data_IF_376918275764
#
_entry.id   IF_376918275764
#
_cell.length_a   1.000
_cell.length_b   1.000
_cell.length_c   1.000
_cell.angle_alpha   90.00
_cell.angle_beta   90.00
_cell.angle_gamma   90.00
#
_symmetry.space_group_name_H-M   'P 1'
#
loop_
_entity.id
_entity.type
_entity.pdbx_description
1 polymer ?
#
# COMPACT_ATOMS: atom_id res chain seq x y z
N UNK A 1 23.94 5.54 -15.56
CA UNK A 1 24.18 5.12 -14.10
C UNK A 1 23.12 6.20 -13.29
N UNK A 2 22.43 7.36 -13.47
CA UNK A 2 21.27 8.15 -12.77
C UNK A 2 20.09 7.66 -12.57
N UNK A 3 19.66 6.80 -13.43
CA UNK A 3 18.22 6.28 -13.17
C UNK A 3 18.03 5.19 -12.35
N UNK A 4 19.29 4.64 -12.00
CA UNK A 4 19.12 3.32 -10.77
C UNK A 4 19.29 4.17 -9.65
N UNK A 5 19.59 5.09 -9.01
CA UNK A 5 19.52 5.92 -7.81
C UNK A 5 18.31 6.69 -7.56
N UNK A 6 17.18 6.62 -8.52
CA UNK A 6 15.68 7.52 -8.52
C UNK A 6 15.21 6.31 -8.38
N UNK A 7 15.32 4.95 -8.58
CA UNK A 7 14.09 3.81 -7.90
C UNK A 7 14.81 3.56 -6.58
N UNK A 8 16.11 3.11 -6.24
CA UNK A 8 16.46 2.41 -4.94
C UNK A 8 15.80 2.95 -3.49
N UNK A 9 14.87 4.20 -3.64
CA UNK A 9 14.33 4.51 -2.58
C UNK A 9 12.66 4.08 -1.97
N UNK A 10 12.09 3.31 -2.67
CA UNK A 10 10.79 3.37 -2.61
C UNK A 10 10.50 1.74 -2.13
N UNK A 11 9.97 2.13 -0.47
CA UNK A 11 10.07 1.21 0.32
C UNK A 11 9.04 0.81 0.84
N UNK A 12 8.01 -0.50 0.48
CA UNK A 12 6.96 -0.64 1.66
C UNK A 12 6.92 -1.16 2.67
N UNK A 13 6.80 -1.04 3.74
CA UNK A 13 6.54 -1.30 5.09
C UNK A 13 5.35 -2.25 5.49
N UNK A 14 5.79 -3.75 5.82
CA UNK A 14 5.03 -4.96 5.87
C UNK A 14 5.40 -5.10 7.81
N UNK A 15 4.52 -4.33 8.31
CA UNK A 15 4.93 -4.91 10.23
C UNK A 15 3.26 -5.86 10.38
N UNK A 16 4.10 -7.04 10.76
CA UNK A 16 3.47 -7.63 11.56
C UNK A 16 3.55 -8.37 13.10
N UNK A 17 2.44 -7.49 13.93
CA UNK A 17 2.43 -7.80 15.08
C UNK A 17 2.15 -8.72 16.55
N UNK A 18 2.74 -9.33 16.54
CA UNK A 18 2.28 -10.42 17.44
C UNK A 18 1.27 -10.19 18.75
N UNK A 19 -0.08 -10.31 18.40
CA UNK A 19 -0.40 -9.89 20.06
C UNK A 19 -0.39 -10.83 21.36
N UNK A 20 0.18 -11.56 20.92
CA UNK A 20 0.38 -12.55 22.88
C UNK A 20 1.75 -11.85 23.16
N UNK A 21 2.82 -11.44 22.59
CA UNK A 21 4.12 -10.95 23.20
C UNK A 21 4.46 -9.82 22.72
N UNK A 22 3.40 -8.90 21.71
CA UNK A 22 3.67 -7.50 21.12
C UNK A 22 5.41 -7.53 20.23
N UNK A 23 5.62 -8.82 20.35
CA UNK A 23 6.73 -9.07 18.43
C UNK A 23 6.21 -8.30 17.70
N UNK A 24 7.16 -7.27 17.25
CA UNK A 24 6.85 -6.83 15.77
C UNK A 24 7.77 -7.69 14.23
N UNK A 25 7.57 -8.24 13.62
CA UNK A 25 8.24 -8.77 12.68
C UNK A 25 8.43 -7.54 11.35
N UNK A 26 9.38 -6.87 11.16
CA UNK A 26 9.30 -5.71 9.85
C UNK A 26 10.04 -6.60 9.01
N UNK A 27 9.40 -6.30 7.76
CA UNK A 27 9.66 -6.03 6.52
C UNK A 27 9.79 -4.95 5.36
N UNK A 28 10.98 -5.04 5.08
CA UNK A 28 11.16 -3.83 3.95
C UNK A 28 11.09 -3.96 2.26
N UNK A 29 10.10 -4.16 1.32
CA UNK A 29 10.34 -4.30 0.41
C UNK A 29 10.63 -2.91 -0.89
N UNK A 30 11.11 -3.55 -2.04
CA UNK A 30 11.44 -2.29 -2.82
C UNK A 30 10.02 -2.46 -3.48
N UNK A 31 9.26 -1.51 -4.05
CA UNK A 31 8.17 -1.44 -5.19
C UNK A 31 8.36 -0.47 -6.08
N UNK A 32 7.62 -0.07 -6.90
CA UNK A 32 7.97 0.04 -8.58
C UNK A 32 6.39 1.25 -8.84
N UNK A 33 5.20 0.40 -8.19
CA UNK A 33 3.99 1.06 -7.70
C UNK A 33 3.33 0.42 -6.89
N UNK A 34 2.04 0.90 -6.14
CA UNK A 34 1.27 0.34 -5.36
C UNK A 34 0.16 0.27 -6.41
N UNK A 35 -0.44 -0.96 -6.30
CA UNK A 35 -1.63 -1.62 -6.61
C UNK A 35 -2.50 -1.78 -5.14
N UNK A 36 -3.86 -0.65 -5.85
CA UNK A 36 -4.61 -0.77 -4.47
C UNK A 36 -6.16 -1.31 -5.18
N UNK A 37 -6.57 -1.86 -4.41
CA UNK A 37 -8.19 -2.23 -4.64
C UNK A 37 -8.99 -1.18 -4.50
N UNK A 38 -10.11 -1.49 -5.65
CA UNK A 38 -11.18 -0.17 -5.49
C UNK A 38 -12.80 -0.51 -5.45
N UNK A 39 -12.54 -2.09 -4.95
CA UNK A 39 -13.54 -2.65 -5.08
C UNK A 39 -14.83 -1.76 -4.31
N UNK A 40 -14.08 -1.32 -2.76
CA UNK A 40 -14.66 -0.63 -1.51
C UNK A 40 -14.50 0.96 -1.83
N UNK A 41 -14.29 1.51 -2.76
CA UNK A 41 -13.13 2.61 -3.03
C UNK A 41 -13.87 3.81 -3.86
N UNK A 42 -14.50 4.75 -3.46
CA UNK A 42 -14.90 5.73 -4.62
C UNK A 42 -13.69 7.29 -4.23
N UNK A 43 -12.65 7.30 -3.94
CA UNK A 43 -11.76 8.00 -4.03
C UNK A 43 -10.37 7.47 -3.84
N UNK A 44 -9.31 7.97 -4.42
CA UNK A 44 -8.08 7.68 -4.37
C UNK A 44 -7.57 7.58 -2.39
N UNK A 45 -8.00 8.42 -1.56
CA UNK A 45 -7.45 8.62 -0.43
C UNK A 45 -8.31 7.44 0.27
N UNK A 46 -9.40 6.97 -0.23
CA UNK A 46 -10.32 6.14 0.31
C UNK A 46 -9.67 4.58 -0.06
N UNK A 47 -9.25 4.19 -0.86
CA UNK A 47 -8.34 3.13 -1.32
C UNK A 47 -7.16 2.96 -0.72
N UNK A 48 -6.05 3.83 -0.29
CA UNK A 48 -4.85 4.46 0.02
C UNK A 48 -5.26 4.02 1.93
N UNK A 49 -6.19 4.24 2.24
CA UNK A 49 -6.66 4.16 3.23
C UNK A 49 -7.17 2.90 3.62
N UNK A 50 -8.01 2.15 2.59
CA UNK A 50 -8.16 0.70 3.10
C UNK A 50 -6.72 -0.15 2.70
N UNK A 51 -5.98 0.01 2.03
CA UNK A 51 -4.46 -0.49 1.71
C UNK A 51 -3.57 -0.28 2.87
N UNK A 52 -3.55 0.79 3.57
CA UNK A 52 -2.79 0.75 5.04
C UNK A 52 -4.03 0.34 6.36
N UNK A 53 -4.45 0.22 5.92
CA UNK A 53 -5.53 -0.53 7.10
C UNK A 53 -4.83 -1.28 7.89
N UNK A 54 -5.07 -1.87 9.19
CA UNK A 54 -4.60 -2.48 9.78
C UNK A 54 -5.38 -3.84 9.79
N UNK A 55 -4.98 -5.41 9.33
CA UNK A 55 -6.10 -6.23 9.70
C UNK A 55 -5.37 -7.29 10.63
N UNK A 56 -6.43 -7.66 10.73
CA UNK A 56 -6.35 -8.55 11.94
C UNK A 56 -6.02 -10.24 11.06
N UNK A 57 -5.15 -11.02 11.68
CA UNK A 57 -4.81 -12.17 11.49
C UNK A 57 -5.37 -13.70 12.22
N UNK A 58 -6.60 -14.04 11.87
CA UNK A 58 -6.98 -14.75 13.38
C UNK A 58 -7.95 -16.09 12.57
N UNK A 59 -7.11 -16.52 11.45
CA UNK A 59 -7.76 -17.49 10.74
C UNK A 59 -7.34 -18.91 10.78
N UNK A 60 -7.33 -19.64 11.94
CA UNK A 60 -7.51 -20.93 12.18
C UNK A 60 -6.26 -21.39 11.39
N UNK A 61 -6.01 -22.79 10.36
CA UNK A 61 -5.13 -22.99 9.42
C UNK A 61 -3.77 -22.29 9.40
N UNK A 62 -4.42 -21.23 9.23
CA UNK A 62 -3.09 -19.95 8.83
C UNK A 62 -2.99 -18.62 9.35
N UNK A 63 -3.00 -19.21 10.46
CA UNK A 63 -2.77 -18.27 11.60
C UNK A 63 -0.98 -18.23 11.58
N UNK A 64 -0.49 -17.02 11.89
CA UNK A 64 0.63 -15.96 12.12
C UNK A 64 1.42 -17.44 13.11
N UNK A 65 2.58 -17.89 12.41
CA UNK A 65 3.55 -18.43 14.00
C UNK A 65 4.08 -17.41 13.89
N UNK A 66 4.65 -16.81 15.32
CA UNK A 66 5.55 -15.60 15.90
C UNK A 66 6.64 -16.19 16.30
N UNK A 67 7.74 -15.84 15.71
CA UNK A 67 9.06 -16.18 15.44
C UNK A 67 9.68 -16.15 17.34
N UNK A 68 9.17 -14.80 18.19
CA UNK A 68 9.46 -15.33 19.53
C UNK A 68 9.05 -15.72 20.44
N UNK A 69 7.61 -15.94 20.09
CA UNK A 69 6.60 -16.96 21.04
C UNK A 69 6.22 -18.42 20.54
N UNK A 70 7.22 -18.78 19.19
CA UNK A 70 6.86 -19.85 18.48
C UNK A 70 5.50 -20.13 18.22
N UNK A 71 4.56 -19.81 18.57
CA UNK A 71 3.23 -20.06 18.84
C UNK A 71 2.40 -19.86 17.46
N UNK A 72 1.43 -20.45 16.99
CA UNK A 72 0.58 -19.94 16.03
C UNK A 72 -0.40 -19.03 16.68
N UNK A 73 -0.39 -17.62 16.15
CA UNK A 73 -1.28 -16.65 17.47
C UNK A 73 -1.93 -15.75 16.66
N UNK A 74 -2.85 -15.53 16.71
CA UNK A 74 -3.08 -13.81 16.20
C UNK A 74 -2.56 -12.81 16.15
N UNK A 75 -2.72 -12.07 15.04
CA UNK A 75 -1.18 -11.03 14.98
C UNK A 75 -2.12 -10.21 14.21
N UNK A 76 -1.32 -8.40 14.34
CA UNK A 76 -2.30 -7.53 13.31
C UNK A 76 -0.89 -6.78 12.14
N UNK A 77 -1.52 -7.26 11.10
CA UNK A 77 -0.80 -6.96 9.67
C UNK A 77 -1.36 -5.97 9.12
N UNK A 78 -0.01 -4.93 8.82
CA UNK A 78 -0.13 -3.80 8.32
C UNK A 78 0.76 -3.55 7.00
N UNK A 79 0.38 -2.64 6.30
CA UNK A 79 1.36 -2.51 5.04
C UNK A 79 1.29 -0.80 5.17
N UNK A 80 2.50 -0.28 4.82
CA UNK A 80 2.69 1.59 4.88
C UNK A 80 3.70 1.84 4.08
N UNK A 81 3.76 2.78 3.40
CA UNK A 81 4.96 3.25 2.72
C UNK A 81 6.02 3.85 3.70
N UNK A 82 7.55 3.29 3.04
CA UNK A 82 8.11 3.86 4.38
C UNK A 82 8.75 5.35 3.96
N UNK A 83 8.76 5.18 2.43
CA UNK A 83 10.04 6.65 1.89
C UNK A 83 9.05 6.49 0.89
N UNK A 84 8.64 8.03 0.85
CA UNK A 84 7.69 8.66 -0.75
C UNK A 84 8.76 8.36 -1.70
N UNK A 85 8.23 8.29 -2.66
CA UNK A 85 9.23 8.44 -4.20
C UNK A 85 9.15 9.77 -3.99
N UNK A 86 9.83 10.23 -5.24
CA UNK A 86 9.89 11.28 -6.28
C UNK A 86 8.45 11.33 -6.76
N UNK A 87 8.39 10.29 -7.38
CA UNK A 87 7.45 9.81 -8.39
C UNK A 87 6.98 8.79 -7.99
N UNK A 88 5.36 8.76 -7.64
CA UNK A 88 4.57 7.43 -7.63
C UNK A 88 3.33 6.92 -8.44
N UNK A 89 3.64 5.76 -8.74
CA UNK A 89 3.06 4.97 -9.64
C UNK A 89 1.67 4.59 -8.64
N UNK A 90 0.47 4.61 -8.88
CA UNK A 90 -0.29 4.40 -8.42
C UNK A 90 -1.61 3.43 -9.72
N UNK A 91 -1.89 1.80 -9.42
CA UNK A 91 -2.22 1.44 -10.23
C UNK A 91 -3.65 0.86 -9.69
N UNK A 92 -4.59 1.18 -10.28
CA UNK A 92 -5.95 0.92 -9.96
C UNK A 92 -6.30 -0.40 -9.97
N UNK A 93 -7.14 -1.38 -9.49
CA UNK A 93 -7.14 -2.94 -9.78
C UNK A 93 -8.68 -2.84 -10.06
N UNK A 94 -8.76 -2.65 -11.27
CA UNK A 94 -10.07 -2.84 -12.06
C UNK A 94 -11.12 -3.82 -12.66
N UNK A 95 -10.13 -4.90 -12.05
CA UNK A 95 -10.64 -6.24 -12.63
C UNK A 95 -10.69 -7.28 -11.12
N UNK A 96 -11.89 -8.02 -11.16
CA UNK A 96 -12.22 -8.71 -10.17
C UNK A 96 -11.52 -9.94 -9.82
N UNK A 97 -10.38 -10.29 -9.31
CA UNK A 97 -10.22 -12.04 -8.86
C UNK A 97 -10.53 -12.75 -8.98
N UNK A 98 -11.90 -12.77 -8.73
CA UNK A 98 -12.95 -13.88 -8.36
C UNK A 98 -14.24 -14.11 -9.25
N UNK A 99 -14.73 -13.02 -10.23
CA UNK A 99 -16.16 -12.68 -10.60
C UNK A 99 -15.19 -12.97 -12.31
N UNK A 100 -14.75 -13.93 -12.65
CA UNK A 100 -14.59 -14.20 -13.95
C UNK A 100 -13.77 -13.05 -14.84
N UNK A 101 -12.54 -11.81 -14.28
CA UNK A 101 -12.76 -10.45 -14.60
C UNK A 101 -13.56 -9.48 -14.94
N UNK A 102 -14.68 -9.44 -14.22
CA UNK A 102 -15.24 -8.25 -14.50
C UNK A 102 -14.67 -7.39 -13.98
N UNK A 103 -14.87 -6.25 -15.31
CA UNK A 103 -13.98 -4.88 -15.28
C UNK A 103 -15.12 -4.05 -14.18
N UNK A 104 -14.43 -3.45 -12.94
CA UNK A 104 -15.11 -2.25 -12.29
C UNK A 104 -14.55 -0.79 -12.76
N UNK A 105 -16.16 -0.36 -13.45
CA UNK A 105 -16.19 1.01 -14.17
C UNK A 105 -16.42 1.80 -13.26
N UNK A 106 -16.42 1.82 -11.41
CA UNK A 106 -16.26 3.00 -10.96
C UNK A 106 -15.37 3.64 -11.41
N UNK A 107 -16.21 5.44 -11.15
CA UNK A 107 -15.10 6.29 -10.99
C UNK A 107 -14.13 6.36 -9.43
N UNK A 108 -13.11 6.55 -9.67
CA UNK A 108 -11.94 6.60 -8.52
C UNK A 108 -12.17 8.56 -8.75
N UNK A 109 -12.10 9.13 -7.37
CA UNK A 109 -11.90 10.52 -7.53
C UNK A 109 -10.75 10.46 -6.88
N UNK A 110 -9.99 11.85 -7.49
CA UNK A 110 -8.81 12.32 -7.14
C UNK A 110 -8.31 13.76 -7.06
N UNK A 111 -7.44 14.48 -6.27
CA UNK A 111 -7.39 15.60 -6.37
C UNK A 111 -6.28 16.17 -7.20
N UNK A 112 -5.66 17.57 -7.03
CA UNK A 112 -4.47 17.94 -7.66
C UNK A 112 -3.14 17.12 -6.76
N UNK A 113 -3.62 17.17 -6.07
CA UNK A 113 -2.51 16.83 -4.98
C UNK A 113 -3.27 15.48 -3.59
N UNK A 114 -2.23 14.82 -3.07
CA UNK A 114 -2.64 14.00 -2.67
C UNK A 114 -1.08 13.98 -1.43
N UNK A 115 -1.69 13.38 -0.02
CA UNK A 115 -0.96 14.30 0.81
C UNK A 115 -1.05 12.70 1.31
N UNK A 116 0.04 12.44 1.28
CA UNK A 116 0.52 10.83 1.67
C UNK A 116 1.33 10.77 3.35
N UNK A 117 1.07 11.88 3.92
CA UNK A 117 1.44 11.64 5.55
C UNK A 117 0.37 10.59 6.25
N UNK A 118 -0.76 10.26 5.96
CA UNK A 118 -1.72 9.14 6.98
C UNK A 118 -1.31 7.93 6.59
N UNK A 119 -0.03 7.82 5.20
CA UNK A 119 -0.24 6.46 5.03
C UNK A 119 1.72 6.13 4.88
N UNK A 120 1.91 7.08 5.05
CA UNK A 120 3.83 6.87 5.55
C UNK A 120 4.07 6.77 6.79
N UNK A 121 5.01 6.11 7.04
CA UNK A 121 5.66 5.18 8.35
C UNK A 121 6.55 5.93 8.51
N UNK A 122 8.03 6.29 7.91
CA UNK A 122 8.93 6.82 7.79
C UNK A 122 8.93 8.15 8.05
N UNK A 123 10.20 8.74 8.44
CA UNK A 123 10.38 10.46 8.53
C UNK A 123 10.45 11.07 7.73
N UNK A 124 10.68 10.88 6.29
CA UNK A 124 10.41 11.81 4.94
C UNK A 124 9.12 11.57 4.43
N UNK A 125 8.60 12.34 5.08
CA UNK A 125 6.79 12.87 4.47
C UNK A 125 7.10 14.00 3.32
N UNK A 126 6.73 14.27 2.03
CA UNK A 126 6.69 14.98 1.09
C UNK A 126 4.97 14.97 1.11
N UNK A 127 4.47 16.28 0.63
CA UNK A 127 3.06 16.28 0.35
C UNK A 127 3.39 16.17 -1.66
N UNK A 128 3.00 15.18 -1.96
CA UNK A 128 2.96 14.48 -3.30
C UNK A 128 1.44 15.92 -3.92
N UNK A 129 2.67 16.46 -5.05
CA UNK A 129 1.80 17.51 -6.08
C UNK A 129 1.73 16.59 -7.35
N UNK A 130 0.17 16.46 -7.66
CA UNK A 130 0.00 15.97 -9.35
C UNK A 130 0.28 16.83 -10.23
N UNK A 131 1.59 16.60 -10.79
CA UNK A 131 1.78 17.10 -11.82
C UNK A 131 1.67 16.71 -13.01
N UNK A 132 1.26 15.24 -13.28
CA UNK A 132 0.53 14.94 -14.68
C UNK A 132 -0.10 13.73 -14.73
N UNK A 133 -1.24 13.50 -14.48
CA UNK A 133 -2.32 12.51 -15.04
C UNK A 133 -1.85 12.33 -16.23
N UNK A 134 -1.04 10.79 -16.52
CA UNK A 134 -1.13 10.19 -18.00
C UNK A 134 -2.09 9.22 -17.86
N UNK A 135 -3.47 9.34 -18.34
CA UNK A 135 -4.69 8.20 -18.41
C UNK A 135 -4.40 7.38 -19.48
N UNK A 136 -3.08 6.28 -18.77
CA UNK A 136 -3.24 5.35 -19.44
C UNK A 136 -4.06 4.68 -18.57
N UNK A 137 -5.52 3.77 -19.10
CA UNK A 137 -6.54 3.63 -18.62
C UNK A 137 -6.76 2.67 -16.96
N UNK A 138 -5.45 2.66 -16.63
CA UNK A 138 -5.15 1.73 -15.48
C UNK A 138 -4.37 2.28 -14.44
N UNK A 139 -3.85 3.18 -14.85
CA UNK A 139 -2.06 3.71 -14.04
C UNK A 139 -2.76 5.53 -13.86
N UNK A 140 -2.40 5.32 -12.75
CA UNK A 140 -2.09 6.86 -12.20
C UNK A 140 -0.94 7.18 -12.13
N UNK A 141 -0.27 8.36 -12.47
CA UNK A 141 1.25 8.87 -12.09
C UNK A 141 1.12 9.88 -11.28
N UNK A 142 1.64 9.94 -9.78
CA UNK A 142 1.71 11.32 -9.51
C UNK A 142 3.24 11.42 -9.27
N UNK A 143 3.61 12.61 -9.22
CA UNK A 143 5.14 13.51 -9.14
C UNK A 143 5.19 14.56 -8.03
N UNK A 144 6.32 14.28 -7.20
CA UNK A 144 6.41 15.50 -6.31
C UNK A 144 6.91 16.27 -6.84
#
# INVERSE_FOLDING_TARGET
>A
MMLSKLFNSFLLHLQVKCMQCSHCSNTFDPFLDLSLEIVKADSLHKALKNFTAAELLDGGERQYQCQRCKQKVKAIKQFTVYNAPHVLAIHLKRFRAHDFGQKIDRKVEFGPTLDMKPFVSGSNVSKLLLHTVTFLKRVCLFVI
#
